data_IF_596228089376
#
_entry.id   IF_596228089376
#
_cell.length_a   1.000
_cell.length_b   1.000
_cell.length_c   1.000
_cell.angle_alpha   90.00
_cell.angle_beta   90.00
_cell.angle_gamma   90.00
#
_symmetry.space_group_name_H-M   'P 1'
#
loop_
_entity.id
_entity.type
_entity.pdbx_description
1 polymer ?
#
# COMPACT_ATOMS: atom_id res chain seq x y z
N UNK A 1 -6.79 -9.68 2.77
CA UNK A 1 -7.18 -8.29 2.87
C UNK A 1 -6.79 -7.98 4.56
N UNK A 2 -5.22 -7.70 4.56
CA UNK A 2 -4.83 -7.00 5.37
C UNK A 2 -4.57 -5.85 5.69
N UNK A 3 -4.36 -4.99 4.78
CA UNK A 3 -4.41 -3.38 4.50
C UNK A 3 -5.61 -2.80 5.60
N UNK A 4 -6.77 -3.12 5.48
CA UNK A 4 -7.76 -2.41 6.21
C UNK A 4 -8.46 -2.18 7.56
N UNK A 5 -7.32 -3.45 8.30
CA UNK A 5 -7.19 -3.55 9.79
C UNK A 5 -6.38 -2.87 10.23
N UNK A 6 -5.02 -2.37 9.61
CA UNK A 6 -4.41 -1.71 9.95
C UNK A 6 -4.46 0.02 9.95
N UNK A 7 -5.37 0.42 9.19
CA UNK A 7 -6.04 1.91 9.29
C UNK A 7 -6.80 2.31 10.11
N UNK A 8 -7.39 1.10 10.75
CA UNK A 8 -8.52 2.32 11.60
C UNK A 8 -10.08 1.71 11.18
N UNK A 9 -10.10 0.79 10.05
CA UNK A 9 -11.60 0.86 9.36
C UNK A 9 -12.17 -0.22 10.07
N UNK A 10 -13.34 0.02 10.72
CA UNK A 10 -14.19 -1.35 11.28
C UNK A 10 -14.86 -2.48 10.58
N UNK A 11 -14.48 -3.51 10.90
CA UNK A 11 -14.62 -4.53 10.56
C UNK A 11 -16.27 -4.68 9.37
N UNK A 12 -16.70 -4.17 9.91
CA UNK A 12 -18.21 -3.99 9.48
C UNK A 12 -17.97 -2.91 8.30
N UNK A 13 -17.25 -1.66 8.45
CA UNK A 13 -17.18 -0.90 7.42
C UNK A 13 -16.11 -1.52 6.21
N UNK A 14 -15.34 -2.92 6.46
CA UNK A 14 -14.65 -3.47 5.22
C UNK A 14 -15.67 -4.31 4.82
N UNK A 15 -16.20 -4.60 5.34
CA UNK A 15 -17.89 -5.55 4.91
C UNK A 15 -18.58 -4.94 3.97
N UNK A 16 -19.13 -3.82 4.28
CA UNK A 16 -19.96 -2.84 3.68
C UNK A 16 -19.30 -2.34 2.20
N UNK A 17 -17.94 -2.32 2.21
CA UNK A 17 -17.08 -1.75 1.37
C UNK A 17 -17.14 -3.12 0.20
N UNK A 18 -16.12 -4.16 0.55
CA UNK A 18 -16.79 -5.39 -0.19
C UNK A 18 -17.93 -5.68 -0.84
N UNK A 19 -18.99 -5.49 -0.23
CA UNK A 19 -20.26 -5.99 -0.78
C UNK A 19 -20.72 -5.32 -2.26
N UNK A 20 -20.04 -4.09 -2.72
CA UNK A 20 -20.70 -3.40 -3.66
C UNK A 20 -21.77 -2.35 -3.00
N UNK A 21 -22.69 -2.16 -2.14
CA UNK A 21 -23.83 -1.88 -1.75
C UNK A 21 -23.10 -0.45 -0.94
N UNK A 22 -21.99 -0.42 -0.43
CA UNK A 22 -21.56 0.80 0.08
C UNK A 22 -22.54 2.19 0.01
N UNK A 23 -22.67 2.13 -1.04
CA UNK A 23 -23.21 3.52 -1.31
C UNK A 23 -25.08 3.75 -0.72
N UNK A 24 -25.13 2.47 -0.11
CA UNK A 24 -26.39 3.00 0.41
C UNK A 24 -26.55 2.57 1.95
N UNK A 25 -25.37 1.77 2.30
CA UNK A 25 -25.09 1.55 3.52
C UNK A 25 -25.06 3.20 4.59
N UNK A 26 -25.13 2.72 6.25
CA UNK A 26 -25.11 3.99 7.02
C UNK A 26 -24.19 3.83 7.76
N UNK A 27 -23.26 2.65 7.37
CA UNK A 27 -21.77 2.41 7.99
C UNK A 27 -20.60 3.50 7.74
N UNK A 28 -20.77 4.07 6.67
CA UNK A 28 -19.95 4.96 5.75
C UNK A 28 -20.80 6.29 5.56
N UNK A 29 -19.67 7.58 6.13
CA UNK A 29 -19.54 8.78 5.88
C UNK A 29 -20.18 9.25 4.38
N UNK A 30 -20.80 10.24 3.97
CA UNK A 30 -20.68 10.96 2.86
C UNK A 30 -18.99 10.97 1.97
N UNK A 31 -18.29 11.21 2.68
CA UNK A 31 -16.60 11.46 2.39
C UNK A 31 -16.37 9.89 2.39
N UNK A 32 -16.25 9.21 3.17
CA UNK A 32 -15.75 7.86 2.94
C UNK A 32 -16.65 7.05 1.53
N UNK A 33 -18.04 7.53 1.64
CA UNK A 33 -18.52 7.07 0.40
C UNK A 33 -17.71 7.51 -1.04
N UNK A 34 -18.04 8.63 -1.06
CA UNK A 34 -17.05 9.62 -2.00
C UNK A 34 -16.10 8.76 -2.60
N UNK A 35 -14.24 9.14 -1.27
CA UNK A 35 -13.53 7.81 -1.26
C UNK A 35 -13.54 6.49 -2.07
N UNK A 36 -14.64 5.48 -1.75
CA UNK A 36 -14.53 4.31 -2.30
C UNK A 36 -15.07 4.66 -3.86
N UNK A 37 -15.85 5.08 -3.72
CA UNK A 37 -16.37 5.81 -5.80
C UNK A 37 -15.40 6.11 -6.45
N UNK A 38 -14.29 6.94 -5.63
CA UNK A 38 -13.53 7.36 -6.50
C UNK A 38 -12.12 6.47 -6.95
N UNK A 39 -11.94 5.70 -6.13
CA UNK A 39 -11.07 4.55 -5.91
C UNK A 39 -11.83 3.60 -7.26
N UNK A 40 -12.74 3.34 -7.16
CA UNK A 40 -13.27 2.32 -8.14
C UNK A 40 -13.37 2.57 -9.59
N UNK A 41 -13.80 4.06 -9.70
CA UNK A 41 -14.04 4.67 -10.97
C UNK A 41 -11.91 4.69 -11.30
N UNK A 42 -11.39 5.47 -10.47
CA UNK A 42 -10.04 5.36 -10.50
C UNK A 42 -9.43 3.95 -11.57
N UNK A 43 -9.69 2.65 -10.47
CA UNK A 43 -9.17 1.65 -10.94
C UNK A 43 -9.88 0.77 -12.06
N UNK A 44 -11.11 1.16 -12.26
CA UNK A 44 -11.86 0.73 -13.01
C UNK A 44 -11.18 1.84 -14.89
N UNK A 45 -10.66 2.59 -14.56
CA UNK A 45 -9.95 3.53 -15.41
C UNK A 45 -11.14 4.27 -16.05
N UNK A 46 -12.24 4.68 -15.37
CA UNK A 46 -13.48 5.50 -15.83
C UNK A 46 -13.39 6.83 -15.79
N UNK A 47 -12.86 7.08 -14.62
CA UNK A 47 -12.85 8.38 -14.24
C UNK A 47 -12.81 9.41 -15.02
N UNK A 48 -12.01 9.49 -16.14
CA UNK A 48 -11.89 10.56 -17.09
C UNK A 48 -13.34 10.87 -17.84
N UNK A 49 -14.51 10.04 -17.81
CA UNK A 49 -15.28 10.15 -18.91
C UNK A 49 -16.61 10.31 -17.75
N UNK A 50 -16.54 10.46 -16.44
CA UNK A 50 -17.00 10.75 -15.57
C UNK A 50 -16.83 11.94 -14.49
N UNK A 51 -17.32 12.86 -15.52
CA UNK A 51 -17.48 14.30 -14.89
C UNK A 51 -18.36 14.22 -13.78
N UNK A 52 -19.39 13.87 -13.94
CA UNK A 52 -20.49 13.39 -12.37
C UNK A 52 -20.06 12.84 -11.62
N UNK A 53 -18.82 11.92 -11.33
CA UNK A 53 -18.17 11.41 -10.86
C UNK A 53 -17.58 12.39 -10.00
N UNK A 54 -16.47 12.84 -10.33
CA UNK A 54 -15.36 13.59 -10.44
C UNK A 54 -16.01 15.05 -9.67
N UNK A 55 -16.93 15.60 -9.93
CA UNK A 55 -17.55 16.75 -9.15
C UNK A 55 -18.63 16.41 -7.88
N UNK A 56 -18.74 15.10 -7.69
CA UNK A 56 -19.33 14.74 -6.78
C UNK A 56 -18.37 14.14 -5.50
N UNK A 57 -17.46 13.77 -6.02
CA UNK A 57 -16.21 13.63 -4.90
C UNK A 57 -15.37 14.78 -4.57
N UNK A 58 -15.19 15.77 -5.66
CA UNK A 58 -14.70 17.19 -5.34
C UNK A 58 -15.56 17.89 -4.04
N UNK A 59 -16.43 17.99 -3.92
CA UNK A 59 -17.75 18.62 -3.26
C UNK A 59 -17.14 17.87 -1.70
N UNK A 60 -16.39 16.53 -1.22
CA UNK A 60 -16.49 15.98 -0.12
C UNK A 60 -14.60 16.09 0.01
N UNK A 61 -14.04 16.73 -0.89
CA UNK A 61 -12.60 16.90 -1.13
C UNK A 61 -11.95 18.04 -1.29
N UNK A 62 -11.12 18.45 -0.85
CA UNK A 62 -10.19 19.88 -0.97
C UNK A 62 -9.41 18.99 -2.16
N UNK A 63 -8.85 20.36 -2.78
CA UNK A 63 -8.16 19.95 -4.68
C UNK A 63 -6.47 19.13 -3.70
N UNK A 64 -6.12 19.14 -2.65
CA UNK A 64 -4.54 18.58 -2.50
C UNK A 64 -5.18 16.91 -1.83
N UNK A 65 -6.32 17.32 -1.17
CA UNK A 65 -6.82 15.30 -0.64
C UNK A 65 -7.41 14.97 -1.95
N UNK A 66 -7.93 15.36 -2.59
CA UNK A 66 -8.67 14.74 -4.31
C UNK A 66 -6.95 14.21 -4.80
N UNK A 67 -6.25 14.77 -5.08
CA UNK A 67 -4.58 14.41 -5.63
C UNK A 67 -4.14 13.38 -4.76
N UNK A 68 -4.21 13.54 -3.60
CA UNK A 68 -3.80 12.37 -2.28
C UNK A 68 -4.15 11.09 -2.97
N UNK A 69 -5.53 11.26 -2.78
CA UNK A 69 -6.52 9.74 -3.09
C UNK A 69 -6.61 9.00 -4.59
N UNK A 70 -6.17 10.08 -5.14
CA UNK A 70 -5.66 9.59 -6.65
C UNK A 70 -4.45 9.16 -6.67
N UNK A 71 -3.61 9.78 -6.00
CA UNK A 71 -1.90 9.09 -5.69
C UNK A 71 -2.36 7.95 -5.22
N UNK A 72 -3.03 7.47 -4.14
CA UNK A 72 -3.18 6.27 -3.48
C UNK A 72 -3.33 4.96 -4.11
N UNK A 73 -4.71 5.65 -4.88
CA UNK A 73 -5.32 4.29 -5.95
C UNK A 73 -4.58 3.57 -6.88
N UNK A 74 -3.89 5.03 -7.62
CA UNK A 74 -2.78 4.44 -8.79
C UNK A 74 -1.93 3.85 -8.37
N UNK A 75 -1.14 3.87 -7.31
CA UNK A 75 0.04 3.40 -6.93
C UNK A 75 -0.89 2.08 -6.15
N UNK A 76 -1.58 1.38 -5.68
CA UNK A 76 -2.03 0.12 -5.34
C UNK A 76 -2.67 -0.37 -6.12
N UNK A 77 -2.85 0.34 -7.50
CA UNK A 77 -3.13 -0.34 -8.99
C UNK A 77 -2.20 -1.18 -9.25
N UNK A 78 -0.86 -0.11 -9.75
CA UNK A 78 0.37 -0.34 -9.99
C UNK A 78 0.54 -1.50 -9.07
N UNK A 79 0.85 -1.58 -7.79
CA UNK A 79 1.65 -2.62 -7.50
C UNK A 79 0.69 -3.80 -7.05
N UNK A 80 -0.16 -4.21 -7.39
CA UNK A 80 -1.12 -5.39 -8.16
C UNK A 80 -0.76 -5.68 -8.88
N UNK A 81 -0.71 -4.79 -9.65
CA UNK A 81 -0.31 -5.13 -11.19
C UNK A 81 1.59 -5.98 -11.53
N UNK A 82 2.21 -5.03 -10.49
CA UNK A 82 3.45 -5.56 -10.49
C UNK A 82 3.37 -7.11 -10.23
N UNK A 83 3.18 -6.88 -8.47
CA UNK A 83 2.86 -8.35 -7.64
C UNK A 83 2.28 -9.54 -8.99
N UNK A 84 1.22 -9.21 -9.35
CA UNK A 84 0.56 -10.38 -10.11
C UNK A 84 1.08 -10.27 -11.54
N UNK A 85 1.80 -9.13 -12.14
CA UNK A 85 2.43 -9.47 -13.43
C UNK A 85 4.39 -10.65 -13.00
N UNK A 86 4.61 -10.39 -11.71
CA UNK A 86 5.43 -11.52 -11.55
C UNK A 86 5.00 -12.64 -10.55
N UNK A 87 3.90 -12.99 -10.83
CA UNK A 87 3.21 -14.31 -10.21
C UNK A 87 3.81 -14.42 -8.82
N UNK A 88 3.78 -13.43 -7.87
CA UNK A 88 4.32 -13.40 -6.55
C UNK A 88 2.73 -13.75 -5.79
N UNK A 89 3.46 -15.44 -4.93
CA UNK A 89 1.76 -15.58 -4.27
C UNK A 89 1.67 -15.16 -3.41
N UNK A 90 -0.21 -14.92 -3.13
CA UNK A 90 -0.59 -13.64 -1.89
C UNK A 90 0.25 -14.94 -1.17
N UNK A 91 0.60 -14.44 0.06
CA UNK A 91 0.97 -14.89 1.07
C UNK A 91 -0.17 -15.24 1.81
N UNK A 92 -0.32 -16.91 2.17
CA UNK A 92 -1.13 -17.10 3.23
C UNK A 92 -1.57 -16.64 4.24
N UNK A 93 -2.91 -16.09 4.69
CA UNK A 93 -2.85 -15.21 5.89
C UNK A 93 -2.16 -15.43 7.42
N UNK A 94 -1.37 -16.69 7.43
CA UNK A 94 -0.72 -16.59 8.47
C UNK A 94 0.73 -16.44 8.52
N UNK A 95 1.46 -15.68 7.41
CA UNK A 95 2.29 -14.80 7.13
C UNK A 95 2.16 -13.22 7.59
N UNK A 96 1.33 -12.72 7.86
CA UNK A 96 0.47 -11.19 7.87
C UNK A 96 1.67 -11.48 9.16
N UNK A 97 1.40 -11.70 10.03
CA UNK A 97 1.79 -11.81 11.32
C UNK A 97 3.30 -10.95 11.72
N UNK A 98 4.07 -11.21 10.70
CA UNK A 98 5.24 -11.04 10.05
C UNK A 98 5.48 -9.61 10.10
N UNK A 99 4.70 -9.29 9.35
CA UNK A 99 4.48 -7.72 9.05
C UNK A 99 4.21 -6.65 10.54
N UNK A 100 3.62 -7.26 11.15
CA UNK A 100 3.75 -6.58 12.90
C UNK A 100 4.67 -6.64 13.57
N UNK A 101 5.48 -7.69 13.41
CA UNK A 101 7.06 -7.80 13.91
C UNK A 101 7.67 -6.66 13.17
N UNK A 102 7.55 -6.71 11.75
CA UNK A 102 8.24 -5.37 11.27
C UNK A 102 7.85 -4.13 11.45
N UNK A 103 6.88 -3.57 12.42
CA UNK A 103 6.87 -2.44 12.94
C UNK A 103 7.50 -2.26 14.23
N UNK A 104 7.52 -3.21 15.05
CA UNK A 104 8.43 -3.17 16.58
C UNK A 104 9.21 -3.39 16.32
N UNK A 105 10.55 -2.99 15.97
CA UNK A 105 12.26 -2.78 16.76
C UNK A 105 12.13 -2.88 17.90
N UNK A 106 12.16 -3.49 18.60
CA UNK A 106 12.86 -3.79 20.04
C UNK A 106 14.22 -3.60 20.00
N UNK A 107 14.78 -2.17 20.86
CA UNK A 107 16.16 -1.30 20.83
C UNK A 107 16.80 -2.41 21.55
N UNK A 108 16.73 -3.37 21.99
CA UNK A 108 17.58 -4.15 22.86
C UNK A 108 18.22 -4.60 21.41
N UNK A 109 17.26 -5.57 20.70
CA UNK A 109 17.70 -6.58 19.91
C UNK A 109 18.36 -5.79 18.63
N UNK A 110 17.74 -4.26 18.09
CA UNK A 110 19.00 -3.38 17.47
C UNK A 110 20.16 -3.40 17.92
N UNK A 111 20.14 -3.00 19.50
CA UNK A 111 21.70 -2.54 19.90
C UNK A 111 22.88 -4.05 19.97
N UNK A 112 22.17 -5.08 20.37
CA UNK A 112 22.64 -6.26 20.58
C UNK A 112 23.25 -6.96 19.05
N UNK A 113 22.02 -6.68 17.98
CA UNK A 113 22.95 -6.90 16.26
C UNK A 113 24.10 -6.14 16.07
N UNK A 114 23.86 -4.59 16.21
CA UNK A 114 24.84 -3.52 15.89
C UNK A 114 26.36 -3.95 16.99
N UNK A 115 26.25 -4.51 18.28
CA UNK A 115 27.11 -4.93 18.68
C UNK A 115 27.88 -5.63 18.17
N UNK A 116 27.05 -6.97 17.95
CA UNK A 116 27.43 -8.07 16.84
C UNK A 116 28.36 -8.24 16.09
N UNK A 117 27.52 -6.53 14.76
CA UNK A 117 28.26 -6.01 13.75
C UNK A 117 29.66 -5.48 13.94
N UNK A 118 29.58 -4.42 15.27
CA UNK A 118 30.89 -3.24 15.55
C UNK A 118 32.56 -4.78 16.07
N UNK A 119 31.29 -5.81 16.53
CA UNK A 119 32.42 -6.57 16.92
C UNK A 119 33.42 -7.74 15.99
N UNK A 120 32.67 -7.92 15.04
CA UNK A 120 32.71 -8.64 13.52
C UNK A 120 33.11 -7.74 12.25
N UNK A 121 33.33 -6.50 12.66
CA UNK A 121 33.21 -5.51 11.49
C UNK A 121 34.76 -5.86 10.96
N UNK A 122 34.90 -6.11 10.15
CA UNK A 122 36.01 -6.12 9.09
C UNK A 122 37.12 -5.13 9.06
N UNK A 123 38.50 -5.25 9.45
CA UNK A 123 39.15 -4.02 8.58
C UNK A 123 39.54 -3.77 7.22
N UNK A 124 38.79 -5.15 6.30
CA UNK A 124 38.84 -4.81 4.87
C UNK A 124 38.00 -5.25 4.55
N UNK A 125 36.78 -4.64 3.46
CA UNK A 125 36.21 -5.56 2.82
C UNK A 125 36.55 -6.13 1.42
N UNK A 126 35.90 -7.03 1.31
CA UNK A 126 35.93 -7.88 0.06
C UNK A 126 36.04 -6.72 -1.39
N UNK A 127 36.73 -6.66 -2.62
CA UNK A 127 36.58 -5.86 -3.13
C UNK A 127 35.22 -6.57 -4.01
N UNK A 128 34.32 -5.87 -4.73
CA UNK A 128 33.23 -6.50 -5.90
C UNK A 128 33.87 -7.36 -6.41
N UNK A 129 34.19 -8.48 -6.73
CA UNK A 129 34.95 -9.15 -8.21
C UNK A 129 34.81 -8.24 -9.41
N UNK A 130 35.52 -7.71 -9.87
CA UNK A 130 35.49 -6.67 -10.76
C UNK A 130 35.50 -7.43 -12.76
N UNK A 131 34.56 -8.27 -12.85
CA UNK A 131 33.98 -8.61 -13.83
C UNK A 131 32.28 -8.68 -14.29
N UNK A 132 31.68 -7.11 -13.88
CA UNK A 132 30.70 -6.61 -14.45
C UNK A 132 30.41 -5.25 -15.10
N UNK A 133 31.58 -4.65 -15.98
CA UNK A 133 31.63 -3.58 -16.32
C UNK A 133 32.27 -3.92 -18.00
N UNK A 134 31.47 -4.76 -18.84
CA UNK A 134 32.42 -4.63 -20.32
C UNK A 134 31.63 -3.24 -20.88
N UNK A 135 33.00 -2.91 -20.94
CA UNK A 135 32.72 -2.05 -22.28
C UNK A 135 32.81 -2.22 -23.32
N UNK A 136 31.67 -1.55 -23.75
CA UNK A 136 31.07 -1.64 -25.45
C UNK A 136 31.99 -0.80 -26.22
N UNK A 137 32.59 -1.33 -26.84
CA UNK A 137 32.95 -0.84 -28.59
C UNK A 137 33.29 -1.89 -29.83
#
# INVERSE_FOLDING_TARGET
MALGQATGITQEQLEVIVSDDYMDSSALSSREKAAVLWAEHVTRNTARERDDIFETVRKEFTETELIEITMMSCLFNSWNRFMDSLHIPVEEPGEVDKIRTSIYLDPALVKGYMQEMIDHWPEEFPEPDGQALGNSR
#
